data_IF_838633351011
#
_entry.id   IF_838633351011
#
_cell.length_a   1.000
_cell.length_b   1.000
_cell.length_c   1.000
_cell.angle_alpha   90.00
_cell.angle_beta   90.00
_cell.angle_gamma   90.00
#
_symmetry.space_group_name_H-M   'P 1'
#
loop_
_entity.id
_entity.type
_entity.pdbx_description
1 polymer ?
#
# COMPACT_ATOMS: atom_id res chain seq x y z
N UNK A 1 60.75 1.20 -43.42
CA UNK A 1 58.98 0.82 -43.51
C UNK A 1 58.74 0.52 -41.90
N UNK A 2 58.43 1.44 -41.34
CA UNK A 2 57.67 0.98 -39.37
C UNK A 2 56.22 0.77 -40.18
N UNK A 3 55.62 -0.80 -39.86
CA UNK A 3 54.56 -0.92 -39.76
C UNK A 3 53.53 -0.08 -38.19
N UNK A 4 53.08 0.34 -38.12
CA UNK A 4 51.73 0.45 -36.77
C UNK A 4 50.65 -0.06 -36.87
N UNK A 5 51.04 -1.42 -35.84
CA UNK A 5 50.07 -2.40 -35.75
C UNK A 5 48.84 -1.49 -34.30
N UNK A 6 47.73 -1.21 -34.84
CA UNK A 6 46.54 -0.83 -34.10
C UNK A 6 45.99 -1.87 -33.42
N UNK A 7 46.02 -1.82 -32.32
CA UNK A 7 45.25 -2.86 -31.20
C UNK A 7 43.51 -2.15 -30.85
N UNK A 8 42.59 -2.51 -31.39
CA UNK A 8 41.11 -2.25 -31.39
C UNK A 8 40.37 -2.94 -30.00
N UNK A 9 40.70 -2.69 -29.00
CA UNK A 9 39.64 -3.12 -27.35
C UNK A 9 38.52 -3.15 -27.63
N UNK A 10 37.75 -3.89 -28.33
CA UNK A 10 36.38 -4.03 -28.41
C UNK A 10 36.22 -4.38 -26.84
N UNK A 11 35.54 -3.07 -25.88
CA UNK A 11 34.48 -3.20 -24.80
C UNK A 11 33.36 -4.01 -25.22
N UNK A 12 32.98 -5.07 -24.51
CA UNK A 12 32.24 -5.32 -24.86
C UNK A 12 31.42 -5.01 -23.07
N UNK A 13 30.10 -4.14 -23.10
CA UNK A 13 29.31 -3.90 -22.31
C UNK A 13 28.51 -5.01 -21.63
N UNK A 14 28.77 -5.67 -20.80
CA UNK A 14 27.81 -6.44 -20.08
C UNK A 14 26.80 -5.64 -19.77
N UNK A 15 25.99 -5.72 -20.44
CA UNK A 15 24.37 -5.30 -19.96
C UNK A 15 23.87 -6.65 -19.40
N UNK A 16 24.14 -6.25 -17.60
CA UNK A 16 22.89 -6.87 -16.84
C UNK A 16 21.50 -7.07 -17.22
N UNK A 17 21.00 -8.06 -17.21
CA UNK A 17 19.66 -8.76 -17.62
C UNK A 17 18.99 -7.96 -16.12
N UNK A 18 18.50 -6.72 -16.80
CA UNK A 18 17.11 -6.14 -15.87
C UNK A 18 15.85 -7.32 -15.35
N UNK A 19 15.74 -7.86 -14.24
CA UNK A 19 15.14 -9.24 -13.88
C UNK A 19 13.82 -8.35 -14.32
N UNK A 20 12.68 -8.66 -14.86
CA UNK A 20 11.38 -8.28 -15.40
C UNK A 20 10.66 -8.48 -14.14
N UNK A 21 10.38 -7.48 -13.47
CA UNK A 21 9.24 -7.53 -12.36
C UNK A 21 7.80 -8.37 -12.70
N UNK A 22 7.58 -9.53 -12.05
CA UNK A 22 6.27 -10.16 -12.45
C UNK A 22 5.17 -8.81 -11.97
N UNK A 23 4.28 -8.88 -12.66
CA UNK A 23 3.21 -7.60 -11.49
C UNK A 23 2.28 -8.09 -10.74
N UNK A 24 1.89 -7.60 -9.96
CA UNK A 24 0.89 -8.25 -8.87
C UNK A 24 -0.19 -9.26 -9.41
N UNK A 25 -0.76 -9.95 -8.94
CA UNK A 25 -1.91 -10.27 -9.08
C UNK A 25 -2.54 -9.61 -8.62
N UNK A 26 -4.00 -8.91 -8.89
CA UNK A 26 -4.94 -7.94 -8.67
C UNK A 26 -6.03 -8.87 -7.69
N UNK A 27 -5.90 -8.23 -6.42
CA UNK A 27 -6.76 -9.14 -5.36
C UNK A 27 -8.14 -8.96 -5.69
N UNK A 28 -8.41 -7.34 -6.43
CA UNK A 28 -9.93 -7.15 -6.35
C UNK A 28 -10.59 -7.36 -8.22
N UNK A 29 -11.06 -8.87 -8.42
CA UNK A 29 -11.01 -8.62 -9.74
C UNK A 29 -12.40 -8.29 -10.32
N UNK A 30 -12.90 -7.71 -8.93
CA UNK A 30 -14.95 -7.20 -9.97
C UNK A 30 -15.45 -6.33 -9.23
N UNK A 31 -16.48 -5.26 -9.38
CA UNK A 31 -16.38 -3.97 -8.66
C UNK A 31 -16.79 -4.22 -6.98
N UNK A 32 -16.77 -3.50 -6.91
CA UNK A 32 -16.62 -3.39 -5.37
C UNK A 32 -18.54 -3.98 -4.85
N UNK A 33 -18.82 -4.83 -4.06
CA UNK A 33 -20.21 -4.90 -3.78
C UNK A 33 -20.57 -4.57 -2.06
N UNK A 34 -20.94 -3.06 -2.44
CA UNK A 34 -21.37 -2.59 -1.16
C UNK A 34 -22.50 -3.20 0.01
N UNK A 35 -23.40 -4.03 -0.61
CA UNK A 35 -23.76 -4.74 -0.01
C UNK A 35 -23.58 -6.16 0.98
N UNK A 36 -22.06 -6.70 0.63
CA UNK A 36 -21.22 -7.43 1.28
C UNK A 36 -20.53 -6.52 2.56
N UNK A 37 -20.52 -6.44 3.84
CA UNK A 37 -20.20 -5.85 4.60
C UNK A 37 -19.26 -6.91 5.48
N UNK A 38 -18.20 -6.53 5.76
CA UNK A 38 -17.29 -7.04 6.66
C UNK A 38 -17.23 -6.37 8.43
N UNK A 39 -17.27 -6.92 9.19
CA UNK A 39 -16.61 -6.22 10.34
C UNK A 39 -15.47 -5.46 10.46
N UNK A 40 -14.77 -4.99 10.74
CA UNK A 40 -13.29 -4.72 10.99
C UNK A 40 -12.78 -4.82 12.25
N UNK A 41 -12.59 -5.94 13.36
CA UNK A 41 -12.28 -6.06 14.52
C UNK A 41 -10.84 -5.42 14.69
N UNK A 42 -11.01 -4.81 15.75
CA UNK A 42 -9.88 -4.11 16.33
C UNK A 42 -9.29 -2.66 15.62
N UNK A 43 -10.00 -2.15 15.27
CA UNK A 43 -10.36 -1.02 14.68
C UNK A 43 -10.54 -0.07 15.97
N UNK A 44 -10.98 -0.31 17.46
CA UNK A 44 -11.57 0.73 18.22
C UNK A 44 -10.76 0.35 19.03
N UNK A 45 -10.06 1.80 19.42
CA UNK A 45 -9.31 1.76 20.59
C UNK A 45 -9.37 1.53 21.83
N UNK A 46 -8.50 1.02 22.60
CA UNK A 46 -8.74 0.09 23.29
C UNK A 46 -9.12 0.93 25.21
N UNK A 47 -8.98 2.42 25.05
CA UNK A 47 -9.57 3.07 25.85
C UNK A 47 -11.39 3.60 25.74
N UNK A 48 -11.45 3.27 24.46
CA UNK A 48 -13.62 3.32 24.09
C UNK A 48 -13.96 2.73 25.28
N UNK A 49 -14.44 2.91 25.64
CA UNK A 49 -15.48 2.74 27.08
C UNK A 49 -16.74 3.20 26.53
N UNK A 50 -18.35 2.66 26.90
CA UNK A 50 -19.47 2.81 26.92
C UNK A 50 -19.75 4.28 27.57
N UNK A 51 -19.19 3.93 28.88
CA UNK A 51 -19.38 5.38 30.21
C UNK A 51 -19.06 6.35 29.33
N UNK A 52 -17.93 6.48 28.60
CA UNK A 52 -16.99 7.58 28.20
C UNK A 52 -17.95 8.16 27.36
N UNK A 53 -18.77 7.25 26.43
CA UNK A 53 -19.43 7.89 24.76
C UNK A 53 -20.17 8.81 25.26
N UNK A 54 -19.83 10.41 24.15
CA UNK A 54 -20.70 11.49 24.57
C UNK A 54 -21.13 11.73 22.93
N UNK A 55 -21.25 10.77 22.49
CA UNK A 55 -22.16 10.36 21.22
C UNK A 55 -22.06 10.64 19.94
N UNK A 56 -22.21 10.51 19.12
CA UNK A 56 -21.68 10.97 17.36
C UNK A 56 -21.64 12.25 17.40
N UNK A 57 -20.72 12.27 16.32
CA UNK A 57 -20.26 13.35 16.16
C UNK A 57 -20.98 14.20 15.01
N UNK A 58 -21.04 15.58 14.22
CA UNK A 58 -22.10 16.10 13.77
C UNK A 58 -21.87 15.11 11.78
N UNK A 59 -22.41 15.08 11.06
CA UNK A 59 -21.85 14.59 9.65
C UNK A 59 -21.04 15.50 9.29
N UNK A 60 -21.19 17.05 9.61
CA UNK A 60 -20.39 17.94 8.97
C UNK A 60 -19.15 17.76 9.47
N UNK A 61 -18.54 17.25 10.69
CA UNK A 61 -17.29 17.02 11.60
C UNK A 61 -16.25 16.53 10.70
N UNK A 62 -15.41 17.53 9.94
CA UNK A 62 -14.01 16.91 9.38
C UNK A 62 -13.36 15.46 9.67
N UNK A 63 -13.32 14.66 8.65
CA UNK A 63 -12.37 13.35 9.13
C UNK A 63 -10.96 13.54 8.04
N UNK A 64 -10.07 14.29 9.13
CA UNK A 64 -8.71 14.50 8.15
C UNK A 64 -8.09 13.38 8.21
N UNK A 65 -7.08 13.34 7.10
CA UNK A 65 -6.01 11.99 7.50
C UNK A 65 -6.37 10.70 7.62
N UNK A 66 -7.04 10.47 6.98
CA UNK A 66 -7.89 8.88 7.06
C UNK A 66 -6.44 7.97 6.11
N UNK A 67 -6.55 6.80 6.32
CA UNK A 67 -5.21 5.42 6.09
C UNK A 67 -6.59 4.31 5.77
N UNK A 68 -6.36 4.10 4.42
CA UNK A 68 -6.82 2.63 3.91
C UNK A 68 -5.46 1.85 3.06
N UNK A 69 -5.31 1.28 4.86
CA UNK A 69 -4.42 0.19 4.01
C UNK A 69 -4.92 -1.24 2.84
N UNK A 70 -3.89 -1.29 2.06
CA UNK A 70 -4.21 -2.55 1.15
C UNK A 70 -3.31 -3.75 1.36
N UNK A 71 -4.43 -4.48 1.42
CA UNK A 71 -3.87 -6.10 1.41
C UNK A 71 -2.54 -6.39 -0.05
N UNK A 72 -1.20 -6.94 0.24
CA UNK A 72 -0.40 -7.29 -0.93
C UNK A 72 -1.36 -9.13 -1.33
N UNK A 73 -1.18 -9.73 -2.45
CA UNK A 73 -1.14 -10.77 -2.49
C UNK A 73 -0.17 -11.56 -1.85
N UNK A 74 -0.90 -13.36 -1.28
CA UNK A 74 -0.38 -13.89 -0.48
C UNK A 74 0.87 -14.17 -1.29
N UNK A 75 1.29 -14.62 -2.57
CA UNK A 75 2.66 -14.53 -3.38
C UNK A 75 3.65 -13.78 -2.81
N UNK A 76 3.22 -12.46 -3.01
CA UNK A 76 3.96 -11.63 -2.24
C UNK A 76 4.33 -11.09 -0.87
N UNK A 77 3.31 -11.18 -0.13
CA UNK A 77 3.91 -11.88 1.17
C UNK A 77 4.85 -12.79 1.55
N UNK A 78 4.69 -14.38 1.07
CA UNK A 78 5.80 -14.89 0.91
C UNK A 78 6.87 -14.66 0.57
N UNK A 79 6.96 -13.90 -0.80
CA UNK A 79 8.19 -13.26 -1.46
C UNK A 79 8.60 -12.34 -0.08
N UNK A 80 8.02 -11.64 0.69
CA UNK A 80 8.56 -10.67 1.21
C UNK A 80 9.39 -10.94 2.54
N UNK A 81 8.58 -12.36 3.31
CA UNK A 81 9.21 -12.99 4.13
C UNK A 81 10.51 -13.66 4.07
N UNK A 82 10.74 -14.58 2.92
CA UNK A 82 11.85 -14.99 1.98
C UNK A 82 12.83 -13.50 2.16
N UNK A 83 12.51 -12.50 1.62
CA UNK A 83 13.22 -11.74 1.75
C UNK A 83 13.81 -10.87 3.00
N UNK A 84 12.99 -10.52 3.95
CA UNK A 84 13.40 -10.52 4.85
C UNK A 84 14.20 -11.51 5.99
N UNK A 85 14.16 -12.51 5.17
CA UNK A 85 15.41 -13.46 6.32
C UNK A 85 16.21 -13.58 5.71
N UNK A 86 16.72 -13.19 4.17
CA UNK A 86 17.48 -13.18 3.36
C UNK A 86 18.41 -11.75 3.44
N UNK A 87 18.19 -10.86 3.83
CA UNK A 87 18.28 -9.65 4.24
C UNK A 87 18.93 -9.75 6.07
N UNK A 88 18.92 -10.33 6.41
CA UNK A 88 19.98 -10.71 8.31
C UNK A 88 20.06 -12.25 7.92
N UNK A 89 20.47 -12.95 6.59
CA UNK A 89 21.40 -14.05 6.69
C UNK A 89 22.89 -13.61 6.10
N UNK A 90 23.89 -14.09 6.76
CA UNK A 90 25.07 -13.49 6.50
C UNK A 90 25.09 -14.60 5.06
N UNK A 91 26.26 -14.08 4.30
CA UNK A 91 26.24 -14.68 2.68
C UNK A 91 24.90 -14.99 2.17
N UNK A 92 23.82 -14.64 2.43
CA UNK A 92 22.70 -14.02 1.39
C UNK A 92 23.32 -13.12 0.33
N UNK A 93 22.58 -13.15 -0.66
CA UNK A 93 22.74 -12.06 -1.97
C UNK A 93 22.43 -10.78 -1.63
N UNK A 94 20.85 -11.07 -0.94
CA UNK A 94 20.30 -9.55 0.01
C UNK A 94 20.52 -9.48 1.20
N UNK A 95 21.65 -9.85 1.70
CA UNK A 95 22.29 -9.64 3.24
C UNK A 95 22.45 -8.09 3.41
N UNK A 96 22.21 -6.90 4.19
CA UNK A 96 22.07 -5.69 4.49
C UNK A 96 21.88 -4.85 3.14
N UNK A 97 20.53 -5.75 2.16
CA UNK A 97 20.57 -4.71 0.93
C UNK A 97 18.92 -4.11 1.26
N UNK A 98 18.90 -2.96 1.41
CA UNK A 98 17.87 -2.61 1.98
C UNK A 98 17.51 -1.51 0.71
N UNK A 99 15.73 -1.98 0.60
CA UNK A 99 15.13 -0.95 -0.56
C UNK A 99 14.72 -0.28 -0.07
N UNK A 100 14.30 0.89 -1.40
CA UNK A 100 13.72 2.04 -0.83
C UNK A 100 11.98 2.00 -1.21
N UNK A 101 11.37 2.93 -0.69
CA UNK A 101 9.84 2.45 -0.70
C UNK A 101 9.20 2.30 -1.76
N UNK A 102 10.07 2.80 -3.13
CA UNK A 102 9.39 2.17 -4.67
C UNK A 102 9.85 0.83 -4.80
N UNK A 103 10.82 0.59 -4.47
CA UNK A 103 11.17 -0.89 -4.99
C UNK A 103 10.58 -1.81 -4.14
N UNK A 104 10.67 -1.01 -2.68
CA UNK A 104 9.65 -2.36 -2.09
C UNK A 104 8.03 -2.45 -2.67
N UNK A 105 7.61 -1.29 -3.11
CA UNK A 105 6.07 -1.46 -3.14
C UNK A 105 5.70 -2.47 -5.06
N UNK A 106 7.69 -2.06 -5.86
CA UNK A 106 7.28 -2.75 -6.85
C UNK A 106 7.83 -4.52 -6.81
N UNK A 107 8.10 -5.01 -5.84
CA UNK A 107 8.37 -6.07 -5.61
C UNK A 107 7.48 -6.78 -4.28
N UNK A 108 6.83 -5.84 -3.70
CA UNK A 108 5.83 -6.57 -2.64
C UNK A 108 4.77 -5.95 -2.07
N UNK A 109 4.47 -4.85 -2.94
CA UNK A 109 3.23 -3.95 -3.22
C UNK A 109 1.78 -4.50 -3.34
N UNK A 110 1.10 -4.34 -3.34
CA UNK A 110 -0.34 -4.23 -3.78
C UNK A 110 -0.31 -3.87 -5.34
N UNK A 111 -1.48 -4.93 -6.04
CA UNK A 111 -1.31 -4.37 -7.17
C UNK A 111 -1.87 -3.16 -8.05
N UNK A 112 -0.95 -2.40 -8.71
CA UNK A 112 -1.51 -1.20 -9.02
C UNK A 112 -3.16 -1.17 -9.42
N UNK A 113 -3.88 -1.79 -10.01
CA UNK A 113 -5.21 -1.85 -10.21
C UNK A 113 -5.79 -2.02 -9.09
N UNK A 114 -5.53 -2.57 -7.99
CA UNK A 114 -6.26 -2.44 -6.61
C UNK A 114 -6.38 -0.94 -5.83
N UNK A 115 -5.14 -0.39 -6.08
CA UNK A 115 -5.09 0.79 -5.42
C UNK A 115 -6.00 1.77 -6.27
N UNK A 116 -6.13 1.64 -7.68
CA UNK A 116 -7.15 2.42 -8.72
C UNK A 116 -8.05 2.30 -8.35
N UNK A 117 -8.62 1.21 -7.62
CA UNK A 117 -9.92 1.05 -7.63
C UNK A 117 -10.55 1.26 -6.50
N UNK A 118 -9.46 1.39 -5.38
CA UNK A 118 -10.05 1.54 -4.08
C UNK A 118 -9.75 3.15 -4.05
N UNK A 119 -8.80 4.06 -4.70
CA UNK A 119 -9.04 5.40 -4.63
C UNK A 119 -10.41 6.12 -5.58
N UNK A 120 -10.30 5.13 -6.96
CA UNK A 120 -11.77 5.38 -7.49
C UNK A 120 -13.11 5.40 -6.69
N UNK A 121 -13.30 4.51 -5.91
CA UNK A 121 -14.36 3.79 -5.19
C UNK A 121 -14.55 5.35 -3.82
N UNK A 122 -13.30 5.66 -3.16
CA UNK A 122 -13.07 6.86 -2.36
C UNK A 122 -13.61 7.99 -3.13
N UNK A 123 -13.11 8.02 -4.02
CA UNK A 123 -13.44 9.74 -4.32
C UNK A 123 -15.30 9.32 -5.44
N UNK A 124 -15.66 8.11 -5.63
CA UNK A 124 -17.13 8.17 -5.66
C UNK A 124 -18.15 8.23 -4.52
N UNK A 125 -17.72 7.69 -3.31
CA UNK A 125 -18.38 8.51 -2.22
C UNK A 125 -17.94 9.76 -1.73
N UNK A 126 -17.37 10.79 -2.52
CA UNK A 126 -16.88 12.22 -2.50
C UNK A 126 -15.68 12.48 -1.38
N UNK A 127 -15.09 11.45 -1.10
CA UNK A 127 -13.53 11.77 -0.19
C UNK A 127 -12.48 11.99 -1.25
N UNK A 128 -11.67 13.21 -0.54
CA UNK A 128 -10.88 13.89 -1.25
C UNK A 128 -9.34 12.90 -1.02
N UNK A 129 -9.10 12.03 -1.86
CA UNK A 129 -7.78 11.03 -2.07
C UNK A 129 -6.79 12.30 -1.98
N UNK A 130 -5.66 12.16 -0.98
CA UNK A 130 -4.42 13.30 -0.82
C UNK A 130 -3.51 12.51 -1.74
N UNK A 131 -2.64 11.31 -1.25
CA UNK A 131 -1.84 10.62 -2.03
C UNK A 131 -2.07 9.20 -1.73
N UNK A 132 -1.17 8.53 -3.46
CA UNK A 132 -1.08 6.90 -2.56
C UNK A 132 0.38 6.58 -1.80
N UNK A 133 0.61 5.72 -0.97
CA UNK A 133 2.44 5.81 -0.29
C UNK A 133 2.97 5.17 -1.70
N UNK A 134 3.75 5.51 -1.62
CA UNK A 134 5.29 5.20 -2.49
C UNK A 134 5.86 3.73 -2.68
N UNK A 135 4.81 3.35 -1.62
CA UNK A 135 4.97 1.63 -1.72
C UNK A 135 4.02 0.73 -1.98
N UNK A 136 2.87 1.93 -2.06
CA UNK A 136 1.16 1.49 -2.59
C UNK A 136 0.95 0.75 -1.82
N UNK A 137 1.34 0.23 -0.38
CA UNK A 137 0.30 -0.19 0.67
C UNK A 137 -0.49 0.96 1.53
N UNK A 138 -0.56 2.19 1.02
CA UNK A 138 -2.27 2.55 1.38
C UNK A 138 -2.70 4.19 1.07
N UNK A 139 -3.71 4.33 0.63
CA UNK A 139 -3.95 5.69 0.22
C UNK A 139 -4.68 6.37 1.32
N UNK A 140 -3.75 7.59 1.49
CA UNK A 140 -4.52 8.74 2.42
C UNK A 140 -5.75 9.49 1.32
N UNK A 141 -6.17 9.79 2.43
CA UNK A 141 -7.86 10.28 2.53
C UNK A 141 -8.69 11.58 3.40
N UNK A 142 -9.35 12.19 3.38
CA UNK A 142 -10.15 12.62 3.75
C UNK A 142 -11.49 12.91 3.68
N UNK A 143 -12.28 13.62 4.55
CA UNK A 143 -13.89 13.95 3.72
C UNK A 143 -14.45 14.17 5.35
N UNK A 144 -15.69 13.85 5.69
CA UNK A 144 -16.43 14.72 6.58
C UNK A 144 -16.77 13.04 7.56
N UNK A 145 -17.43 13.30 9.29
CA UNK A 145 -18.09 12.13 9.37
C UNK A 145 -19.35 11.29 9.18
N UNK A 146 -19.92 12.31 8.10
CA UNK A 146 -21.22 11.86 7.35
C UNK A 146 -20.56 10.96 6.23
N UNK A 147 -19.99 11.16 5.32
CA UNK A 147 -18.98 10.41 4.44
C UNK A 147 -19.24 8.91 5.37
N UNK A 148 -18.03 9.37 6.17
CA UNK A 148 -17.73 7.46 6.56
C UNK A 148 -18.93 6.58 7.52
N UNK A 149 -19.61 7.51 7.66
CA UNK A 149 -20.76 6.78 8.13
C UNK A 149 -21.59 6.23 6.61
N UNK A 150 -21.93 6.55 5.89
CA UNK A 150 -22.48 6.19 4.79
C UNK A 150 -21.68 5.61 3.73
N UNK A 151 -20.39 5.87 3.62
CA UNK A 151 -19.51 4.57 3.03
C UNK A 151 -18.50 3.31 3.59
N UNK A 152 -18.63 3.60 4.91
CA UNK A 152 -17.78 2.58 6.14
C UNK A 152 -19.25 1.76 6.60
N UNK A 153 -20.33 2.76 6.87
CA UNK A 153 -21.39 1.90 7.81
C UNK A 153 -20.66 2.12 9.25
N UNK A 154 -20.14 3.30 9.60
CA UNK A 154 -19.39 3.23 10.90
C UNK A 154 -20.02 4.82 11.52
N UNK A 155 -19.83 4.86 12.87
CA UNK A 155 -19.84 6.09 13.30
C UNK A 155 -18.70 6.58 13.92
N UNK A 156 -18.20 7.52 13.60
CA UNK A 156 -17.46 8.55 14.59
C UNK A 156 -18.28 9.16 16.02
N UNK A 157 -17.45 8.95 17.35
CA UNK A 157 -17.79 9.82 18.67
C UNK A 157 -16.82 9.89 19.20
N UNK A 158 -17.56 10.87 20.02
CA UNK A 158 -16.60 11.55 21.02
C UNK A 158 -16.29 10.77 22.44
N UNK A 159 -15.31 11.23 23.14
CA UNK A 159 -15.00 9.85 24.18
C UNK A 159 -14.56 10.75 25.27
N UNK A 160 -14.35 11.17 26.28
CA UNK A 160 -13.76 11.77 27.78
C UNK A 160 -13.01 10.57 27.95
N UNK A 161 -11.52 10.61 27.99
CA UNK A 161 -10.45 10.50 28.44
C UNK A 161 -9.68 10.89 29.69
#
# INVERSE_FOLDING_TARGET
MKGIVLFFVLGGALALPLAAQTPATPLVSQAIDETRLVTLHGSVHPLVQAVSDRGAVSDSFPAGRLILLLNRPPEREAALQRYLQDAHTLGSASYHKWLTPEQFGAQFGPADADIQIAAGWLGSHGFRVARTSKSGQFVEFSGTAGQLREAFHTAIHQYTV
#
